data_IF_935486137591
#
_entry.id   IF_935486137591
#
_cell.length_a   1.000
_cell.length_b   1.000
_cell.length_c   1.000
_cell.angle_alpha   90.00
_cell.angle_beta   90.00
_cell.angle_gamma   90.00
#
_symmetry.space_group_name_H-M   'P 1'
#
loop_
_entity.id
_entity.type
_entity.pdbx_description
1 polymer ?
#
# COMPACT_ATOMS: atom_id res chain seq x y z
N UNK A 1 31.91 15.93 1.46
CA UNK A 1 31.13 14.81 0.97
C UNK A 1 30.53 15.49 -0.33
N UNK A 2 30.67 14.84 -1.79
CA UNK A 2 30.81 15.27 -2.37
C UNK A 2 28.94 14.56 -2.86
N UNK A 3 28.10 16.14 -3.36
CA UNK A 3 26.81 15.79 -4.05
C UNK A 3 27.02 15.20 -5.37
N UNK A 4 25.85 14.22 -5.30
CA UNK A 4 25.65 13.48 -6.46
C UNK A 4 24.99 14.55 -7.35
N UNK A 5 25.00 14.29 -8.52
CA UNK A 5 24.41 14.61 -9.74
C UNK A 5 22.91 14.28 -9.69
N UNK A 6 22.12 14.97 -9.66
CA UNK A 6 20.47 14.76 -9.61
C UNK A 6 20.40 14.65 -11.11
N UNK A 7 20.15 13.38 -11.31
CA UNK A 7 19.43 12.67 -12.49
C UNK A 7 18.02 14.12 -12.56
N UNK A 8 18.08 14.84 -13.65
CA UNK A 8 16.38 15.56 -13.86
C UNK A 8 15.88 14.93 -14.72
N UNK A 9 14.95 14.46 -14.86
CA UNK A 9 13.80 13.69 -15.46
C UNK A 9 12.76 14.79 -15.89
N UNK A 10 12.58 15.52 -17.17
CA UNK A 10 11.40 15.81 -17.56
C UNK A 10 10.29 14.80 -18.53
N UNK A 11 9.45 14.86 -18.17
CA UNK A 11 7.99 14.69 -18.76
C UNK A 11 6.81 15.47 -19.47
N UNK A 12 6.78 15.45 -20.34
CA UNK A 12 6.02 15.70 -21.66
C UNK A 12 4.39 15.63 -21.20
N UNK A 13 3.34 16.31 -21.20
CA UNK A 13 2.01 16.00 -21.27
C UNK A 13 1.69 15.53 -20.04
N UNK A 14 2.08 15.72 -18.63
CA UNK A 14 2.40 15.60 -17.38
C UNK A 14 1.20 17.04 -16.81
N UNK A 15 1.35 17.73 -17.32
CA UNK A 15 0.29 18.92 -16.86
C UNK A 15 -1.13 18.70 -17.61
N UNK A 16 -1.20 17.82 -18.78
CA UNK A 16 -2.48 18.11 -19.70
C UNK A 16 -3.17 16.39 -19.44
N UNK A 17 -2.44 15.41 -18.85
CA UNK A 17 -2.80 14.76 -17.92
C UNK A 17 -3.82 14.91 -16.60
N UNK A 18 -2.82 15.87 -15.85
CA UNK A 18 -3.56 16.14 -14.49
C UNK A 18 -5.01 16.85 -14.59
N UNK A 19 -4.68 17.60 -15.69
CA UNK A 19 -5.92 18.42 -16.34
C UNK A 19 -7.32 17.78 -16.44
N UNK A 20 -7.10 16.56 -17.42
CA UNK A 20 -7.93 15.85 -18.01
C UNK A 20 -7.95 14.94 -16.75
N UNK A 21 -7.55 13.98 -15.62
CA UNK A 21 -7.32 13.57 -14.89
C UNK A 21 -8.85 14.27 -13.94
N UNK A 22 -8.82 15.41 -13.80
CA UNK A 22 -9.28 16.57 -12.84
C UNK A 22 -10.82 17.05 -13.27
N UNK A 23 -11.05 17.14 -14.80
CA UNK A 23 -11.71 17.05 -15.71
C UNK A 23 -12.90 16.02 -15.54
N UNK A 24 -12.19 14.70 -15.48
CA UNK A 24 -12.86 13.36 -15.71
C UNK A 24 -13.76 13.26 -14.20
N UNK A 25 -13.68 14.01 -13.42
CA UNK A 25 -14.69 13.79 -11.99
C UNK A 25 -14.48 12.99 -11.06
N UNK A 26 -16.09 12.24 -10.91
CA UNK A 26 -16.14 11.43 -9.59
C UNK A 26 -15.67 10.18 -10.22
N UNK A 27 -16.10 9.86 -11.07
CA UNK A 27 -15.70 8.35 -11.84
C UNK A 27 -14.28 7.86 -12.18
N UNK A 28 -13.64 8.82 -12.34
CA UNK A 28 -12.08 8.23 -11.92
C UNK A 28 -11.53 8.42 -10.88
N UNK A 29 -11.77 9.38 -9.54
CA UNK A 29 -11.54 9.28 -8.32
C UNK A 29 -12.25 7.77 -7.78
N UNK A 30 -13.03 6.88 -8.18
CA UNK A 30 -13.33 5.64 -7.64
C UNK A 30 -12.82 4.86 -8.04
N UNK A 31 -12.70 4.44 -9.83
CA UNK A 31 -11.82 4.09 -10.00
C UNK A 31 -10.15 3.87 -9.96
N UNK A 32 -9.20 4.95 -9.38
CA UNK A 32 -8.75 5.57 -8.63
C UNK A 32 -8.09 4.70 -7.54
N UNK A 33 -9.59 4.93 -6.63
CA UNK A 33 -9.41 4.25 -5.53
C UNK A 33 -9.51 2.45 -5.34
N UNK A 34 -10.14 1.65 -6.72
CA UNK A 34 -10.07 0.79 -6.52
C UNK A 34 -9.36 -0.24 -7.17
N UNK A 35 -8.17 0.81 -8.05
CA UNK A 35 -7.53 0.36 -8.46
C UNK A 35 -6.14 0.12 -6.74
N UNK A 36 -6.10 0.93 -6.54
CA UNK A 36 -5.24 1.49 -5.48
C UNK A 36 -5.49 0.38 -4.19
N UNK A 37 -7.03 0.02 -3.84
CA UNK A 37 -7.62 -1.17 -3.04
C UNK A 37 -7.26 -2.77 -3.19
N UNK A 38 -7.26 -2.50 -4.57
CA UNK A 38 -6.66 -3.86 -5.35
C UNK A 38 -5.58 -4.20 -4.98
N UNK A 39 -4.19 -3.40 -5.30
CA UNK A 39 -3.06 -3.14 -4.97
C UNK A 39 -2.74 -3.71 -3.46
N UNK A 40 -3.33 -2.82 -2.80
CA UNK A 40 -3.72 -2.89 -1.05
C UNK A 40 -3.66 -4.48 -0.80
N UNK A 41 -4.90 -5.24 -1.47
CA UNK A 41 -5.23 -6.22 -1.19
C UNK A 41 -4.34 -7.46 -1.74
N UNK A 42 -3.50 -7.78 -2.27
CA UNK A 42 -2.00 -8.36 -2.57
C UNK A 42 -1.45 -8.10 -1.66
N UNK A 43 -0.62 -7.14 -1.27
CA UNK A 43 0.24 -6.64 0.38
C UNK A 43 -0.57 -7.44 1.69
N UNK A 44 -2.19 -6.94 1.52
CA UNK A 44 -2.85 -7.66 2.49
C UNK A 44 -2.64 -8.74 2.76
N UNK A 45 -3.12 -9.66 1.59
CA UNK A 45 -3.14 -11.30 1.86
C UNK A 45 -1.68 -11.95 2.04
N UNK A 46 -0.66 -11.34 1.33
CA UNK A 46 0.84 -11.90 1.85
C UNK A 46 1.07 -11.20 3.27
N UNK A 47 0.49 -10.12 3.74
CA UNK A 47 0.80 -9.99 4.87
C UNK A 47 0.71 -10.75 5.85
N UNK A 48 -0.68 -11.42 5.77
CA UNK A 48 -1.51 -12.64 6.71
C UNK A 48 -0.63 -13.45 6.98
N UNK A 49 -0.13 -14.07 5.89
CA UNK A 49 0.48 -15.07 5.98
C UNK A 49 1.96 -15.02 6.89
N UNK A 50 2.82 -13.54 6.85
CA UNK A 50 4.04 -13.79 6.66
C UNK A 50 3.97 -12.98 8.46
N UNK A 51 2.68 -12.32 9.10
CA UNK A 51 2.53 -11.83 10.15
C UNK A 51 2.68 -12.95 11.36
N UNK A 52 4.14 -12.30 12.45
CA UNK A 52 4.11 -13.05 13.81
C UNK A 52 2.59 -13.01 14.07
N UNK A 53 2.98 -14.53 14.82
CA UNK A 53 1.39 -14.74 15.51
C UNK A 53 1.85 -14.58 16.99
N UNK A 54 1.13 -14.21 18.18
CA UNK A 54 1.54 -14.66 19.48
C UNK A 54 1.54 -16.41 19.48
N UNK A 55 2.57 -16.80 20.41
CA UNK A 55 2.28 -18.14 20.89
C UNK A 55 1.39 -18.48 21.75
N UNK A 56 0.26 -19.55 22.07
CA UNK A 56 -0.31 -19.55 22.80
C UNK A 56 -0.60 -19.33 24.11
N UNK A 57 0.93 -19.63 24.64
CA UNK A 57 1.36 -19.84 26.35
C UNK A 57 1.62 -17.93 26.56
N UNK A 58 1.23 -17.33 25.70
CA UNK A 58 1.75 -15.75 25.97
C UNK A 58 0.45 -14.95 26.02
N UNK A 59 0.79 -14.31 27.76
CA UNK A 59 -0.71 -13.41 27.97
C UNK A 59 -0.98 -11.59 27.78
N UNK A 60 0.33 -11.54 27.59
CA UNK A 60 0.88 -10.15 27.54
C UNK A 60 -0.27 -9.97 25.53
N UNK A 61 -1.11 -10.61 25.24
CA UNK A 61 -1.06 -11.20 23.56
C UNK A 61 -1.78 -12.22 23.18
N UNK A 62 -3.26 -11.67 22.76
CA UNK A 62 -3.97 -12.68 22.02
C UNK A 62 -3.39 -13.38 20.52
N UNK A 63 -3.15 -14.39 20.91
CA UNK A 63 -2.98 -14.76 19.07
C UNK A 63 -3.81 -14.48 18.05
N UNK A 64 -3.47 -14.67 16.58
CA UNK A 64 -4.14 -14.06 15.80
C UNK A 64 -4.13 -12.48 15.80
N UNK A 65 -4.56 -11.66 16.48
CA UNK A 65 -5.40 -10.45 16.98
C UNK A 65 -4.70 -9.32 15.67
N UNK A 66 -3.00 -9.51 15.85
CA UNK A 66 -1.61 -9.18 15.02
C UNK A 66 -2.81 -8.61 13.96
N UNK A 67 -2.69 -10.06 13.41
CA UNK A 67 -3.46 -10.60 11.84
C UNK A 67 -4.30 -9.75 11.42
N UNK A 68 -5.73 -9.89 12.53
CA UNK A 68 -6.84 -9.71 12.19
C UNK A 68 -6.90 -8.14 12.42
N UNK A 69 -5.62 -7.62 12.89
CA UNK A 69 -6.04 -6.19 12.59
C UNK A 69 -4.84 -5.35 11.45
N UNK A 70 -5.14 -6.60 10.16
CA UNK A 70 -4.88 -5.73 9.40
C UNK A 70 -6.03 -5.93 8.07
N UNK A 71 -5.74 -4.14 7.68
CA UNK A 71 -6.83 -3.62 6.99
C UNK A 71 -6.12 -2.93 5.87
N UNK A 72 -6.52 -3.14 4.63
CA UNK A 72 -6.52 -2.52 3.46
C UNK A 72 -6.82 -0.86 3.73
N UNK A 73 -6.76 -0.43 2.90
CA UNK A 73 -7.70 1.25 2.58
C UNK A 73 -6.59 2.11 1.08
N UNK A 74 -7.36 2.98 0.65
CA UNK A 74 -6.95 3.32 -0.43
C UNK A 74 -8.06 5.02 -0.29
N UNK A 75 -7.05 5.58 -0.97
CA UNK A 75 -7.41 7.14 -1.56
C UNK A 75 -7.28 7.31 -2.93
N UNK A 76 -7.26 8.29 -3.73
CA UNK A 76 -7.18 8.56 -4.91
C UNK A 76 -5.54 8.33 -5.32
N UNK A 77 -4.60 8.77 -3.89
CA UNK A 77 -3.48 8.84 -4.72
C UNK A 77 -2.39 7.48 -4.13
N UNK A 78 -3.11 6.91 -2.75
CA UNK A 78 -2.30 5.90 -2.29
C UNK A 78 -3.29 4.53 -2.13
N UNK A 79 -2.55 3.49 -2.58
CA UNK A 79 -2.60 2.26 -1.84
C UNK A 79 -1.91 2.02 -0.05
N UNK A 80 -2.70 1.79 0.98
CA UNK A 80 -2.45 1.76 2.07
C UNK A 80 -2.73 0.59 2.47
N UNK A 81 -2.14 -0.07 3.79
CA UNK A 81 -2.14 -1.18 4.66
C UNK A 81 -1.73 -0.78 5.90
N UNK A 82 -2.77 -1.03 6.36
CA UNK A 82 -2.82 -0.51 7.76
C UNK A 82 -2.80 -1.93 8.83
N UNK A 83 -1.77 -1.80 9.82
CA UNK A 83 -1.25 -3.20 11.11
C UNK A 83 -2.27 -2.10 12.33
N UNK A 84 -3.12 -2.91 13.24
CA UNK A 84 -2.70 -2.21 14.78
C UNK A 84 -4.05 -1.46 14.97
N UNK A 85 -4.75 -1.69 15.94
CA UNK A 85 -5.91 -0.74 16.48
C UNK A 85 -5.70 -0.28 17.82
N UNK A 86 -6.36 0.27 18.78
CA UNK A 86 -6.33 0.68 20.05
C UNK A 86 -6.22 -0.88 21.24
N UNK A 87 -6.42 -1.76 20.82
CA UNK A 87 -6.30 -2.84 21.21
C UNK A 87 -4.64 -3.77 20.37
N UNK A 88 -4.16 -3.11 20.15
CA UNK A 88 -3.14 -3.80 19.11
C UNK A 88 -2.01 -2.70 19.24
N UNK A 89 -1.56 -1.72 20.25
CA UNK A 89 -0.47 -1.10 20.03
C UNK A 89 0.75 -1.40 19.72
N UNK A 90 1.26 -2.74 19.94
CA UNK A 90 2.36 -3.30 19.64
C UNK A 90 2.62 -3.61 18.21
N UNK A 91 1.31 -3.18 17.44
CA UNK A 91 1.46 -3.68 15.73
C UNK A 91 3.10 -2.85 15.29
N UNK A 92 3.34 -1.30 15.32
CA UNK A 92 4.41 -1.09 15.11
C UNK A 92 5.80 -1.07 15.61
N UNK A 93 5.91 -1.61 17.12
CA UNK A 93 6.83 -2.21 17.23
C UNK A 93 7.32 -3.24 17.04
N UNK A 94 6.03 -4.79 16.45
CA UNK A 94 6.39 -5.82 16.01
C UNK A 94 7.24 -5.67 14.56
N UNK A 95 6.61 -4.36 14.16
CA UNK A 95 6.86 -4.64 12.52
C UNK A 95 8.47 -3.76 12.42
N UNK A 96 8.70 -3.13 13.23
CA UNK A 96 10.14 -1.85 13.15
C UNK A 96 11.36 -2.35 14.14
N UNK A 97 10.54 -3.40 15.21
CA UNK A 97 11.68 -3.37 16.40
C UNK A 97 11.37 -2.58 17.26
N UNK A 98 12.13 -2.68 18.87
CA UNK A 98 11.90 -2.04 19.73
C UNK A 98 13.06 -2.41 20.67
N UNK A 99 14.38 -2.11 20.22
CA UNK A 99 15.61 -2.13 20.45
C UNK A 99 15.45 -2.50 22.01
N UNK A 100 14.83 -0.94 23.09
CA UNK A 100 14.94 -0.93 24.24
C UNK A 100 14.16 -2.41 25.33
N UNK A 101 13.26 -2.41 24.00
CA UNK A 101 12.52 -4.11 24.63
C UNK A 101 13.25 -5.23 23.77
N UNK A 102 14.39 -5.39 23.37
CA UNK A 102 14.93 -6.57 22.83
C UNK A 102 13.83 -6.98 21.85
N UNK A 103 12.98 -6.18 21.16
CA UNK A 103 12.22 -6.75 19.69
C UNK A 103 12.91 -6.40 18.64
N UNK A 104 13.28 -7.64 17.79
CA UNK A 104 13.77 -8.25 16.63
C UNK A 104 12.24 -7.28 15.59
N UNK A 105 12.89 -6.88 14.28
CA UNK A 105 12.15 -6.41 13.37
C UNK A 105 11.47 -7.39 12.37
N UNK A 106 10.11 -7.82 12.17
CA UNK A 106 10.19 -8.62 11.26
C UNK A 106 9.57 -8.07 10.23
N UNK A 107 9.30 -7.21 10.04
CA UNK A 107 8.81 -6.50 8.52
C UNK A 107 7.97 -6.91 8.02
N UNK A 108 7.24 -7.47 8.26
CA UNK A 108 5.95 -8.06 7.50
C UNK A 108 5.00 -7.47 6.52
N UNK A 109 4.64 -5.73 7.14
CA UNK A 109 4.53 -5.44 5.93
C UNK A 109 4.98 -4.92 4.61
N UNK A 110 6.17 -4.47 5.16
CA UNK A 110 7.49 -3.74 4.14
C UNK A 110 7.89 -5.75 3.18
N UNK A 111 8.16 -6.64 3.52
CA UNK A 111 8.31 -7.91 3.01
C UNK A 111 7.24 -7.87 1.76
N UNK A 112 6.13 -7.93 2.60
CA UNK A 112 4.73 -8.32 1.89
C UNK A 112 4.62 -7.60 0.45
N UNK A 113 4.84 -6.34 0.81
CA UNK A 113 4.99 -5.08 0.04
C UNK A 113 5.88 -5.44 -1.50
N UNK A 114 7.04 -5.70 -0.92
CA UNK A 114 7.92 -6.06 -2.03
C UNK A 114 7.95 -7.67 -2.45
N UNK A 115 7.38 -8.78 -1.56
CA UNK A 115 6.90 -9.62 -2.09
C UNK A 115 6.23 -10.44 -3.37
N UNK A 116 5.27 -9.37 -3.39
CA UNK A 116 3.51 -9.12 -4.42
C UNK A 116 4.06 -8.01 -5.25
N UNK A 117 4.96 -7.42 -5.36
CA UNK A 117 5.33 -5.95 -6.32
C UNK A 117 4.85 -6.58 -7.76
N UNK A 118 5.73 -7.66 -8.37
CA UNK A 118 5.41 -8.10 -9.76
C UNK A 118 3.88 -7.78 -9.84
N UNK A 119 2.90 -8.56 -8.99
CA UNK A 119 1.60 -8.67 -9.52
C UNK A 119 1.08 -7.85 -9.38
N UNK A 120 1.13 -6.72 -7.91
CA UNK A 120 0.16 -5.38 -8.02
C UNK A 120 0.86 -4.37 -8.93
N UNK A 121 1.75 -4.46 -9.02
CA UNK A 121 2.53 -3.26 -10.14
C UNK A 121 1.80 -3.59 -11.26
N UNK A 122 1.46 -5.02 -12.04
CA UNK A 122 1.65 -5.44 -13.23
C UNK A 122 -0.12 -5.16 -13.26
N UNK A 123 -1.01 -5.33 -12.32
CA UNK A 123 -2.61 -5.36 -12.45
C UNK A 123 -2.56 -3.89 -12.20
N UNK A 124 -1.96 -2.84 -11.25
CA UNK A 124 -2.31 -1.32 -10.98
C UNK A 124 -1.95 -0.51 -12.65
N UNK A 125 -0.56 -1.03 -13.36
CA UNK A 125 -0.77 -0.10 -14.39
C UNK A 125 -1.72 -0.86 -15.70
N UNK A 126 -2.77 -1.76 -15.30
CA UNK A 126 -3.62 -2.20 -16.36
C UNK A 126 -4.27 -1.56 -16.63
N UNK A 127 -4.99 -1.54 -14.72
CA UNK A 127 -6.44 -0.36 -14.62
C UNK A 127 -5.97 0.72 -14.44
N UNK A 128 -4.79 1.39 -14.45
CA UNK A 128 -4.23 2.56 -14.95
C UNK A 128 -4.51 3.29 -16.70
N UNK A 129 -4.20 2.24 -17.06
CA UNK A 129 -4.23 2.22 -18.49
C UNK A 129 -6.06 1.86 -19.07
N UNK A 130 -6.44 1.45 -18.85
CA UNK A 130 -8.03 1.57 -18.62
C UNK A 130 -8.34 2.87 -18.15
N UNK A 131 -8.26 3.17 -17.08
CA UNK A 131 -8.45 5.02 -16.89
C UNK A 131 -8.15 5.66 -18.01
N UNK A 132 -6.80 5.73 -18.73
CA UNK A 132 -6.36 6.77 -19.25
C UNK A 132 -7.58 6.51 -20.38
N UNK A 133 -7.88 5.41 -20.86
CA UNK A 133 -8.30 5.16 -22.38
C UNK A 133 -10.22 6.05 -22.17
N UNK A 134 -10.59 5.14 -21.14
CA UNK A 134 -11.77 5.81 -20.85
C UNK A 134 -11.63 7.49 -20.92
N UNK A 135 -10.49 8.54 -20.49
CA UNK A 135 -10.76 9.63 -20.53
C UNK A 135 -10.57 10.39 -21.89
N UNK A 136 -9.59 9.53 -22.41
CA UNK A 136 -9.40 9.70 -24.54
C UNK A 136 -10.32 9.26 -24.85
N UNK A 137 -11.33 8.51 -24.56
CA UNK A 137 -12.11 7.71 -25.26
C UNK A 137 -13.79 8.79 -25.03
N UNK A 138 -13.63 9.93 -23.86
CA UNK A 138 -15.33 10.57 -23.80
C UNK A 138 -14.65 11.75 -24.63
N UNK A 139 -16.08 11.86 -25.30
CA UNK A 139 -16.03 12.98 -26.22
C UNK A 139 -15.93 14.73 -25.37
N UNK A 140 -14.82 15.57 -25.84
CA UNK A 140 -14.52 16.54 -25.23
C UNK A 140 -15.08 17.63 -24.58
#
# INVERSE_FOLDING_TARGET
MARRPQATVYVDGARELRRSLKKAGLDVRDDLKDAHRAAANHVLVRSREIVPVAPLSMTSAVPGLLRDSLRPGATQTAAIVRAGKKRVPYAGPIHWGWKARKIKPSLYLTRAAKDTEPNWVKEYLKKFEDIIDKIEGAPQ
#
